data_IF_263713986875
#
_entry.id   IF_263713986875
#
_cell.length_a   1.000
_cell.length_b   1.000
_cell.length_c   1.000
_cell.angle_alpha   90.00
_cell.angle_beta   90.00
_cell.angle_gamma   90.00
#
_symmetry.space_group_name_H-M   'P 1'
#
loop_
_entity.id
_entity.type
_entity.pdbx_description
1 polymer ?
#
# COMPACT_ATOMS: atom_id res chain seq x y z
N UNK A 1 -80.50 4.85 -33.83
CA UNK A 1 -79.35 5.04 -34.82
C UNK A 1 -79.93 6.92 -34.90
N UNK A 2 -78.43 7.60 -35.33
CA UNK A 2 -77.27 7.26 -35.64
C UNK A 2 -76.32 8.04 -33.87
N UNK A 3 -75.39 7.26 -33.27
CA UNK A 3 -73.66 7.24 -33.45
C UNK A 3 -73.00 8.40 -33.67
N UNK A 4 -72.93 9.00 -32.77
CA UNK A 4 -71.20 9.57 -32.71
C UNK A 4 -70.78 9.80 -31.17
N UNK A 5 -70.23 9.00 -31.11
CA UNK A 5 -69.71 8.68 -29.40
C UNK A 5 -68.27 8.09 -29.09
N UNK A 6 -67.77 7.73 -29.71
CA UNK A 6 -66.55 6.68 -29.90
C UNK A 6 -65.57 7.22 -30.70
N UNK A 7 -64.46 8.60 -30.54
CA UNK A 7 -63.65 8.72 -31.26
C UNK A 7 -62.47 9.87 -30.47
N UNK A 8 -63.23 10.54 -29.09
CA UNK A 8 -62.07 10.69 -28.38
C UNK A 8 -61.99 9.87 -27.77
N UNK A 9 -62.11 8.35 -27.02
CA UNK A 9 -61.25 8.02 -25.54
C UNK A 9 -60.17 7.31 -26.50
N UNK A 10 -60.23 7.03 -27.69
CA UNK A 10 -58.60 6.15 -28.15
C UNK A 10 -57.71 7.15 -28.46
N UNK A 11 -57.96 8.01 -28.81
CA UNK A 11 -56.85 9.68 -28.94
C UNK A 11 -55.86 9.82 -27.38
N UNK A 12 -56.96 9.91 -26.68
CA UNK A 12 -56.17 10.33 -24.99
C UNK A 12 -55.61 9.09 -24.91
N UNK A 13 -55.93 7.73 -25.34
CA UNK A 13 -54.90 6.70 -24.43
C UNK A 13 -53.98 6.25 -25.47
N UNK A 14 -53.92 6.88 -26.69
CA UNK A 14 -52.45 7.06 -27.76
C UNK A 14 -51.34 7.88 -26.73
N UNK A 15 -52.00 8.96 -26.90
CA UNK A 15 -51.36 10.07 -26.28
C UNK A 15 -50.62 10.04 -24.80
N UNK A 16 -51.54 9.28 -23.90
CA UNK A 16 -50.89 9.31 -23.01
C UNK A 16 -49.66 8.00 -22.66
N UNK A 17 -50.36 6.95 -23.46
CA UNK A 17 -49.50 6.11 -24.24
C UNK A 17 -48.21 6.14 -24.77
N UNK A 18 -48.31 6.89 -25.80
CA UNK A 18 -46.95 7.70 -26.84
C UNK A 18 -46.39 8.63 -25.53
N UNK A 19 -46.91 9.17 -24.90
CA UNK A 19 -46.32 10.02 -24.06
C UNK A 19 -45.56 8.94 -22.54
N UNK A 20 -45.81 8.39 -21.72
CA UNK A 20 -45.09 7.42 -21.35
C UNK A 20 -44.06 6.42 -21.87
N UNK A 21 -44.59 6.18 -22.91
CA UNK A 21 -43.23 5.37 -24.42
C UNK A 21 -42.24 6.56 -24.05
N UNK A 22 -42.64 7.60 -24.54
CA UNK A 22 -41.45 8.55 -25.04
C UNK A 22 -40.92 9.03 -23.51
N UNK A 23 -41.36 9.05 -22.23
CA UNK A 23 -40.85 9.48 -21.19
C UNK A 23 -40.11 8.58 -20.70
N UNK A 24 -40.18 6.92 -21.36
CA UNK A 24 -39.70 5.77 -20.88
C UNK A 24 -38.33 5.57 -21.61
N UNK A 25 -38.32 6.30 -22.83
CA UNK A 25 -37.10 6.35 -23.75
C UNK A 25 -35.75 7.40 -23.03
N UNK A 26 -36.28 8.08 -22.54
CA UNK A 26 -35.24 9.35 -22.38
C UNK A 26 -34.79 9.65 -20.78
N UNK A 27 -34.84 8.12 -19.90
CA UNK A 27 -34.33 7.72 -18.75
C UNK A 27 -33.66 6.48 -18.70
N UNK A 28 -32.31 7.04 -19.83
CA UNK A 28 -31.08 5.76 -19.54
C UNK A 28 -29.34 6.45 -19.67
N UNK A 29 -29.54 7.63 -18.76
CA UNK A 29 -28.78 9.31 -18.92
C UNK A 29 -27.73 9.13 -17.49
N UNK A 30 -26.39 9.17 -17.13
CA UNK A 30 -25.96 9.47 -15.77
C UNK A 30 -26.39 10.60 -15.33
N UNK A 31 -27.07 10.80 -14.31
CA UNK A 31 -27.48 11.94 -13.53
C UNK A 31 -26.38 13.41 -13.67
N UNK A 32 -26.54 14.36 -14.03
CA UNK A 32 -25.58 15.52 -14.04
C UNK A 32 -26.17 15.75 -12.61
N UNK A 33 -25.54 15.92 -11.75
CA UNK A 33 -24.95 15.97 -10.06
C UNK A 33 -23.36 16.97 -10.18
N UNK A 34 -23.70 18.13 -9.66
CA UNK A 34 -22.47 19.44 -9.56
C UNK A 34 -21.91 18.48 -8.84
N UNK A 35 -20.23 18.89 -9.15
CA UNK A 35 -19.00 18.47 -8.54
C UNK A 35 -18.73 18.62 -7.29
N UNK A 36 -18.61 17.73 -6.58
CA UNK A 36 -18.23 18.10 -4.88
C UNK A 36 -16.45 18.61 -5.22
N UNK A 37 -16.58 19.47 -3.88
CA UNK A 37 -15.22 20.20 -3.56
C UNK A 37 -14.51 20.05 -2.24
N UNK A 38 -13.89 19.30 -2.27
CA UNK A 38 -13.05 19.52 -0.68
C UNK A 38 -12.86 20.84 -0.35
N UNK A 39 -13.51 21.59 0.85
CA UNK A 39 -13.27 22.37 1.02
C UNK A 39 -11.79 23.17 1.51
N UNK A 40 -11.42 24.44 1.13
CA UNK A 40 -9.72 24.84 1.12
C UNK A 40 -9.42 24.67 2.48
N UNK A 41 -9.95 24.92 3.36
CA UNK A 41 -10.07 25.26 4.91
C UNK A 41 -10.58 24.19 5.91
N UNK A 42 -11.17 22.62 5.38
CA UNK A 42 -11.78 21.46 6.03
C UNK A 42 -10.30 21.06 6.74
N UNK A 43 -10.34 20.97 7.66
CA UNK A 43 -9.70 20.25 8.89
C UNK A 43 -8.89 18.73 7.83
N UNK A 44 -8.11 18.38 7.75
CA UNK A 44 -7.63 17.04 7.33
C UNK A 44 -7.93 16.10 8.58
N UNK A 45 -9.10 14.80 8.22
CA UNK A 45 -9.29 13.76 8.76
C UNK A 45 -8.10 12.93 9.22
N UNK A 46 -6.82 13.02 8.71
CA UNK A 46 -6.01 12.35 8.05
C UNK A 46 -4.79 12.81 8.71
N UNK A 47 -4.73 14.22 9.42
CA UNK A 47 -3.81 15.01 10.31
C UNK A 47 -3.57 14.30 11.34
N UNK A 48 -2.28 14.05 11.57
CA UNK A 48 -1.36 12.86 13.06
C UNK A 48 -1.89 13.66 13.94
N UNK A 49 -1.76 12.68 14.94
CA UNK A 49 -2.18 12.98 16.52
C UNK A 49 -1.77 12.29 17.20
N UNK A 50 -0.99 12.55 18.71
CA UNK A 50 0.00 11.83 19.29
C UNK A 50 -1.34 11.11 20.00
N UNK A 51 -2.68 11.13 20.51
CA UNK A 51 -3.46 10.45 20.63
C UNK A 51 -4.00 9.34 19.70
N UNK A 52 -3.90 9.64 18.50
CA UNK A 52 -4.34 8.64 17.94
C UNK A 52 -3.05 7.58 16.89
N UNK A 53 -1.59 7.64 17.78
CA UNK A 53 -0.45 7.27 17.37
C UNK A 53 -0.91 5.88 17.08
N UNK A 54 -1.44 4.86 17.55
CA UNK A 54 -1.47 3.40 17.57
C UNK A 54 -2.86 2.91 16.28
N UNK A 55 -3.50 4.02 15.98
CA UNK A 55 -4.37 3.65 14.48
C UNK A 55 -3.16 4.40 13.53
N UNK A 56 -2.54 5.12 13.46
CA UNK A 56 -1.79 6.00 12.54
C UNK A 56 -0.58 4.42 12.16
N UNK A 57 0.03 4.00 13.39
CA UNK A 57 1.19 2.44 13.12
C UNK A 57 0.24 1.35 12.71
N UNK A 58 -0.75 1.10 13.21
CA UNK A 58 -1.46 -0.04 12.63
C UNK A 58 -2.01 0.41 10.60
N UNK A 59 -2.05 1.45 10.63
CA UNK A 59 -2.40 1.43 9.13
C UNK A 59 -1.56 1.83 8.87
N UNK A 60 -0.53 2.11 8.80
CA UNK A 60 1.07 1.96 7.96
C UNK A 60 1.22 0.69 8.00
N UNK A 61 1.62 -0.29 9.38
CA UNK A 61 1.61 -1.80 9.42
C UNK A 61 0.92 -2.88 8.01
N UNK A 62 -0.43 -2.39 8.08
CA UNK A 62 -1.31 -2.79 6.98
C UNK A 62 -1.26 -2.89 5.82
N UNK A 63 -0.89 -1.23 5.70
CA UNK A 63 -0.60 -0.87 4.04
C UNK A 63 0.80 -1.24 3.47
N UNK A 64 1.50 -0.90 4.16
CA UNK A 64 2.95 -1.28 3.98
C UNK A 64 3.45 -3.17 4.07
N UNK A 65 2.34 -3.95 4.00
CA UNK A 65 2.68 -4.63 4.67
C UNK A 65 2.35 -6.47 3.20
N UNK A 66 2.23 -5.11 1.71
CA UNK A 66 2.17 -6.33 0.62
C UNK A 66 3.64 -6.77 0.39
N UNK A 67 4.59 -6.39 0.41
CA UNK A 67 6.12 -6.81 -0.22
C UNK A 67 6.53 -7.71 1.11
N UNK A 68 5.86 -7.84 1.52
CA UNK A 68 6.12 -8.85 2.86
C UNK A 68 6.11 -9.95 2.70
N UNK A 69 4.85 -10.09 1.73
CA UNK A 69 3.85 -11.25 1.72
C UNK A 69 4.44 -11.75 0.21
N UNK A 70 4.33 -10.66 -0.87
CA UNK A 70 5.02 -10.97 -2.16
C UNK A 70 6.23 -11.45 -2.36
N UNK A 71 7.53 -10.42 -1.46
CA UNK A 71 8.90 -11.29 -1.17
C UNK A 71 9.21 -12.28 -0.39
N UNK A 72 8.32 -12.90 0.00
CA UNK A 72 8.63 -13.73 1.02
C UNK A 72 8.79 -15.39 0.77
N UNK A 73 10.74 -15.39 0.65
CA UNK A 73 11.11 -16.45 0.06
C UNK A 73 9.99 -18.11 0.45
N UNK A 74 9.18 -18.56 -0.33
CA UNK A 74 8.59 -19.55 -0.31
C UNK A 74 7.10 -19.21 0.09
N UNK A 75 6.48 -18.12 0.33
CA UNK A 75 5.49 -17.20 0.25
C UNK A 75 5.71 -17.28 1.70
N UNK A 76 4.89 -16.42 2.52
CA UNK A 76 4.89 -15.88 3.71
C UNK A 76 4.49 -16.56 4.83
N UNK A 77 3.45 -17.66 4.28
CA UNK A 77 3.42 -19.13 5.29
C UNK A 77 4.49 -19.82 5.81
N UNK A 78 5.20 -19.83 4.91
CA UNK A 78 6.54 -20.55 4.61
C UNK A 78 7.22 -19.94 5.50
N UNK A 79 7.45 -18.74 5.14
CA UNK A 79 8.64 -17.64 5.98
C UNK A 79 8.30 -17.64 7.21
N UNK A 80 6.97 -17.23 7.63
CA UNK A 80 6.30 -17.46 9.13
C UNK A 80 6.58 -19.12 10.29
N UNK A 81 6.38 -19.85 9.28
CA UNK A 81 6.42 -21.56 9.72
C UNK A 81 8.49 -21.20 10.18
N UNK A 82 9.22 -20.78 9.14
CA UNK A 82 10.45 -20.72 9.38
C UNK A 82 10.96 -20.02 10.69
N UNK A 83 10.69 -18.79 10.52
CA UNK A 83 11.03 -17.64 11.76
C UNK A 83 10.17 -18.30 13.29
N UNK A 84 9.09 -18.60 13.30
CA UNK A 84 8.83 -19.95 14.34
C UNK A 84 9.55 -20.97 14.64
N UNK A 85 10.42 -21.56 14.33
CA UNK A 85 11.31 -22.04 15.05
C UNK A 85 12.29 -21.51 15.65
N UNK A 86 12.35 -19.87 16.07
CA UNK A 86 13.35 -19.67 16.16
C UNK A 86 12.98 -18.85 18.01
N UNK A 87 11.92 -19.18 17.58
CA UNK A 87 10.71 -18.60 19.04
C UNK A 87 11.54 -18.87 20.26
N UNK A 88 11.88 -20.28 20.95
CA UNK A 88 12.54 -20.13 22.00
C UNK A 88 13.99 -19.35 22.26
N UNK A 89 14.99 -19.43 21.41
CA UNK A 89 16.02 -18.82 21.41
C UNK A 89 15.65 -17.18 21.35
N UNK A 90 14.52 -16.76 20.67
CA UNK A 90 14.40 -15.74 20.63
C UNK A 90 13.91 -14.89 22.13
N UNK A 91 12.94 -15.67 22.68
CA UNK A 91 12.67 -15.16 24.39
C UNK A 91 13.52 -15.72 25.46
N UNK A 92 14.24 -16.39 24.83
CA UNK A 92 15.65 -16.34 25.54
C UNK A 92 16.38 -15.23 26.09
N UNK A 93 17.20 -14.65 24.77
CA UNK A 93 17.53 -13.27 24.47
C UNK A 93 16.87 -12.22 24.90
N UNK A 94 15.36 -11.99 24.53
CA UNK A 94 14.57 -11.09 24.88
C UNK A 94 14.20 -10.99 26.23
N UNK A 95 14.50 -11.78 27.36
CA UNK A 95 14.29 -12.00 28.60
C UNK A 95 15.62 -11.20 29.13
N UNK A 96 16.65 -11.85 28.48
CA UNK A 96 17.96 -11.44 29.24
C UNK A 96 18.25 -10.04 28.33
N UNK A 97 17.68 -9.77 27.68
CA UNK A 97 17.92 -7.81 27.47
C UNK A 97 16.51 -7.58 27.85
N UNK A 98 15.48 -7.64 28.47
CA UNK A 98 14.16 -7.06 28.90
C UNK A 98 13.78 -6.61 27.46
N UNK A 99 13.51 -7.55 26.39
CA UNK A 99 13.21 -6.75 25.10
C UNK A 99 11.80 -7.16 24.46
N UNK A 100 10.97 -7.14 23.99
CA UNK A 100 9.70 -7.57 23.63
C UNK A 100 10.00 -8.26 22.61
N UNK A 101 9.69 -10.05 22.78
CA UNK A 101 10.06 -10.76 22.05
C UNK A 101 9.46 -11.42 20.81
N UNK A 102 8.08 -10.16 20.38
CA UNK A 102 7.33 -10.53 19.26
C UNK A 102 8.14 -9.37 18.49
N UNK A 103 8.72 -8.55 18.66
CA UNK A 103 9.32 -7.05 18.08
C UNK A 103 10.42 -8.04 17.49
N UNK A 104 11.56 -8.98 18.58
CA UNK A 104 12.81 -9.56 17.98
C UNK A 104 12.25 -10.46 16.68
N UNK A 105 11.15 -11.64 17.37
CA UNK A 105 10.79 -12.38 16.12
C UNK A 105 10.03 -11.95 14.88
N UNK A 106 9.65 -10.67 14.66
CA UNK A 106 9.41 -9.37 13.49
C UNK A 106 10.45 -9.01 13.16
N UNK A 107 11.20 -8.91 13.48
CA UNK A 107 13.07 -8.55 13.32
C UNK A 107 13.42 -10.00 12.34
N UNK A 108 13.34 -11.00 12.47
CA UNK A 108 13.42 -12.18 11.92
C UNK A 108 12.96 -12.53 10.89
N UNK A 109 11.67 -12.26 11.10
CA UNK A 109 10.94 -12.42 9.51
C UNK A 109 10.98 -11.28 8.92
N UNK A 110 11.39 -10.32 8.82
CA UNK A 110 11.73 -9.47 7.74
C UNK A 110 12.60 -9.28 7.07
N UNK A 111 14.04 -9.63 7.92
CA UNK A 111 15.56 -9.31 8.00
C UNK A 111 15.89 -10.68 7.13
N UNK A 112 15.32 -11.99 7.83
CA UNK A 112 15.69 -13.43 6.56
C UNK A 112 14.65 -14.43 6.48
N UNK A 113 13.65 -14.36 6.55
CA UNK A 113 12.14 -14.82 6.74
C UNK A 113 12.99 -16.50 7.45
N UNK A 114 13.42 -16.45 8.67
CA UNK A 114 13.66 -17.37 8.82
C UNK A 114 15.15 -18.10 8.83
N UNK A 115 15.75 -17.20 7.69
CA UNK A 115 16.79 -18.35 7.11
C UNK A 115 18.52 -17.66 8.21
N UNK A 116 18.90 -18.46 8.48
CA UNK A 116 19.98 -18.01 9.70
C UNK A 116 21.52 -18.14 8.73
N UNK A 117 21.36 -18.65 7.02
CA UNK A 117 22.46 -18.18 6.09
C UNK A 117 22.34 -17.33 5.15
N UNK A 118 20.93 -16.47 5.60
CA UNK A 118 20.46 -15.05 4.42
C UNK A 118 21.71 -14.50 4.53
N UNK A 119 21.85 -13.75 3.13
CA UNK A 119 23.24 -13.10 2.76
C UNK A 119 22.67 -12.06 1.88
N UNK A 120 22.95 -10.64 1.90
CA UNK A 120 22.53 -9.68 0.67
C UNK A 120 23.45 -9.25 -0.13
N UNK A 121 24.54 -9.81 -0.09
CA UNK A 121 25.67 -9.96 -1.27
C UNK A 121 26.38 -11.18 -1.35
N UNK A 122 26.94 -11.62 -2.54
CA UNK A 122 27.83 -12.59 -2.59
C UNK A 122 29.21 -12.89 -2.07
N UNK A 123 29.90 -11.55 -1.69
CA UNK A 123 31.26 -10.95 -1.22
C UNK A 123 31.34 -10.93 0.58
N UNK A 124 29.66 -10.82 0.90
CA UNK A 124 29.23 -11.13 2.25
C UNK A 124 29.80 -9.62 3.32
N UNK A 125 30.23 -8.48 2.20
CA UNK A 125 30.37 -7.47 3.18
C UNK A 125 29.30 -6.44 3.00
N UNK A 126 28.37 -6.78 2.93
CA UNK A 126 27.04 -6.37 3.20
C UNK A 126 26.07 -7.67 4.50
N UNK A 127 24.95 -7.01 4.62
CA UNK A 127 24.32 -7.98 5.63
C UNK A 127 24.36 -9.85 6.18
N UNK A 128 24.40 -9.65 6.94
CA UNK A 128 24.61 -11.61 7.03
C UNK A 128 23.45 -12.29 8.21
N UNK A 129 22.79 -13.09 7.96
CA UNK A 129 22.60 -13.81 9.28
C UNK A 129 21.24 -13.95 8.85
N UNK A 130 20.60 -14.62 10.37
CA UNK A 130 18.94 -14.15 11.09
C UNK A 130 18.30 -12.34 10.98
N UNK A 131 19.37 -11.72 11.53
CA UNK A 131 18.83 -10.54 11.82
C UNK A 131 19.80 -9.53 10.84
N UNK A 132 20.69 -10.06 9.75
CA UNK A 132 20.75 -9.16 8.28
C UNK A 132 21.92 -8.14 9.03
N UNK A 133 23.10 -8.30 9.70
CA UNK A 133 23.95 -7.96 10.62
C UNK A 133 25.20 -7.21 9.56
N UNK A 134 25.36 -6.33 9.26
CA UNK A 134 26.39 -5.24 8.77
C UNK A 134 27.59 -5.90 9.17
N UNK A 135 29.02 -6.43 8.56
CA UNK A 135 30.21 -6.80 8.96
C UNK A 135 30.76 -5.79 9.99
N UNK A 136 30.98 -4.60 9.56
CA UNK A 136 31.42 -3.36 10.11
C UNK A 136 31.16 -2.82 11.72
N UNK A 137 29.22 -3.05 11.52
CA UNK A 137 28.44 -2.95 12.73
C UNK A 137 28.27 -3.81 13.84
N UNK A 138 28.81 -5.30 13.39
CA UNK A 138 29.02 -6.36 14.28
C UNK A 138 30.86 -6.08 15.25
N UNK A 139 31.69 -5.76 14.12
CA UNK A 139 32.58 -5.96 14.59
C UNK A 139 33.19 -4.37 15.94
N UNK A 140 32.60 -3.65 15.47
CA UNK A 140 32.68 -2.62 15.58
C UNK A 140 32.09 -2.02 17.00
N UNK A 141 30.77 -2.33 16.91
CA UNK A 141 29.44 -2.00 17.65
C UNK A 141 29.30 -3.21 18.53
N UNK A 142 28.96 -4.45 17.80
CA UNK A 142 28.20 -5.43 18.30
C UNK A 142 29.37 -6.27 19.32
N UNK A 143 30.22 -6.50 19.13
CA UNK A 143 31.35 -7.28 19.58
C UNK A 143 31.36 -8.78 19.14
N UNK A 144 31.33 -8.38 17.79
CA UNK A 144 31.61 -9.85 16.92
C UNK A 144 32.38 -10.44 16.57
N UNK A 145 33.00 -11.94 16.52
CA UNK A 145 33.43 -12.13 15.73
C UNK A 145 33.62 -12.32 14.15
N UNK A 146 34.30 -11.66 12.96
CA UNK A 146 33.48 -11.73 11.99
C UNK A 146 35.18 -11.21 11.30
N UNK A 147 35.55 -13.05 10.69
CA UNK A 147 36.47 -12.78 9.13
C UNK A 147 35.49 -12.95 7.97
N UNK A 148 35.15 -11.74 7.71
CA UNK A 148 34.80 -12.08 5.69
C UNK A 148 35.56 -13.02 4.89
N UNK A 149 36.72 -12.82 5.04
CA UNK A 149 37.60 -13.58 4.42
C UNK A 149 37.73 -15.39 3.92
N UNK A 150 37.75 -15.76 5.59
CA UNK A 150 37.51 -17.19 5.75
C UNK A 150 35.99 -17.55 5.51
N UNK A 151 35.05 -16.60 6.11
CA UNK A 151 33.89 -16.69 6.06
C UNK A 151 33.37 -17.43 4.39
N UNK A 152 33.91 -15.86 3.03
CA UNK A 152 33.22 -16.37 1.89
C UNK A 152 34.17 -17.56 1.56
N UNK A 153 35.62 -17.86 1.88
CA UNK A 153 35.82 -19.31 1.33
C UNK A 153 35.15 -20.49 2.01
N UNK A 154 34.63 -20.16 2.99
CA UNK A 154 33.85 -21.20 3.51
C UNK A 154 32.50 -21.29 3.15
N UNK A 155 31.84 -20.48 2.59
CA UNK A 155 30.56 -20.09 1.75
C UNK A 155 30.49 -20.76 0.58
N UNK A 156 32.01 -20.62 -0.77
CA UNK A 156 31.60 -21.02 -1.70
C UNK A 156 32.21 -22.73 -1.74
N UNK A 157 32.93 -22.84 -0.57
CA UNK A 157 33.18 -24.68 -0.13
C UNK A 157 32.17 -25.33 0.05
N UNK A 158 30.67 -24.87 0.60
CA UNK A 158 29.98 -25.02 1.26
C UNK A 158 28.53 -25.31 0.07
N UNK A 159 28.67 -24.34 -0.91
CA UNK A 159 27.91 -24.54 -1.97
C UNK A 159 28.46 -25.52 -3.10
N UNK A 160 29.48 -25.92 -2.88
CA UNK A 160 30.36 -27.01 -3.77
C UNK A 160 30.17 -28.54 -3.87
N UNK A 161 29.93 -28.57 -2.19
CA UNK A 161 29.56 -29.63 -1.54
C UNK A 161 28.06 -29.82 -1.41
N UNK A 162 27.47 -28.60 -1.12
CA UNK A 162 25.87 -28.80 -1.54
C UNK A 162 25.40 -29.63 -2.87
N UNK A 163 26.18 -28.90 -4.24
CA UNK A 163 25.87 -29.33 -5.50
C UNK A 163 26.73 -30.79 -5.79
N UNK A 164 27.25 -31.52 -4.81
CA UNK A 164 27.99 -32.60 -5.09
C UNK A 164 26.66 -33.71 -4.16
N UNK A 165 25.95 -32.81 -3.46
CA UNK A 165 25.04 -34.27 -2.78
C UNK A 165 25.72 -34.46 -1.82
N UNK A 166 26.28 -33.89 -0.95
CA UNK A 166 27.63 -33.70 0.23
C UNK A 166 26.40 -33.27 1.93
N UNK A 167 25.55 -33.81 1.98
CA UNK A 167 24.68 -32.47 3.31
C UNK A 167 25.81 -32.73 4.78
N UNK A 168 26.01 -33.84 4.48
CA UNK A 168 27.06 -34.39 5.85
C UNK A 168 28.45 -33.18 5.62
N UNK A 169 28.70 -32.80 4.88
CA UNK A 169 30.30 -32.33 4.68
C UNK A 169 29.97 -30.58 4.96
N UNK A 170 28.38 -30.38 3.85
CA UNK A 170 28.13 -28.41 3.83
C UNK A 170 27.73 -28.71 5.64
N UNK A 171 27.20 -29.27 6.09
CA UNK A 171 26.65 -29.26 7.94
C UNK A 171 27.78 -28.64 8.26
N UNK A 172 28.86 -29.78 8.40
CA UNK A 172 30.62 -29.42 9.13
C UNK A 172 31.21 -27.98 8.87
N UNK A 173 30.61 -27.77 7.17
CA UNK A 173 31.65 -26.28 6.64
C UNK A 173 30.48 -25.11 7.59
N UNK A 174 29.15 -25.28 7.77
CA UNK A 174 28.40 -24.03 8.44
C UNK A 174 29.08 -24.04 9.67
N UNK A 175 29.57 -25.09 10.28
CA UNK A 175 29.53 -25.19 11.98
C UNK A 175 30.58 -24.07 12.31
N UNK A 176 31.95 -24.94 11.19
CA UNK A 176 33.31 -23.99 11.21
C UNK A 176 33.13 -22.60 10.35
N UNK A 177 31.61 -22.25 9.64
CA UNK A 177 31.89 -21.03 9.41
C UNK A 177 31.06 -19.93 10.36
N UNK A 178 30.37 -20.77 11.36
CA UNK A 178 30.12 -19.76 12.25
C UNK A 178 30.70 -19.51 13.23
N UNK A 179 32.23 -20.30 13.57
CA UNK A 179 33.36 -20.07 14.64
C UNK A 179 34.08 -18.63 13.72
N UNK A 180 33.98 -18.18 12.31
CA UNK A 180 34.87 -17.05 11.94
C UNK A 180 34.29 -16.36 11.81
N UNK A 181 33.17 -16.20 11.59
CA UNK A 181 31.91 -15.14 11.22
C UNK A 181 30.48 -15.77 12.19
N UNK A 182 30.32 -14.99 13.40
CA UNK A 182 29.27 -15.10 14.41
C UNK A 182 27.95 -14.57 13.92
N UNK A 183 27.81 -13.93 12.61
CA UNK A 183 26.65 -13.34 12.57
C UNK A 183 25.69 -14.56 11.53
N UNK A 184 26.74 -15.83 11.53
CA UNK A 184 25.77 -16.86 10.83
C UNK A 184 25.06 -17.69 12.09
N UNK A 185 25.34 -17.37 12.97
CA UNK A 185 25.45 -18.00 14.63
C UNK A 185 23.84 -17.38 15.15
N UNK A 186 22.84 -18.09 14.76
CA UNK A 186 21.55 -17.95 15.21
C UNK A 186 21.44 -16.88 17.01
N UNK A 187 21.84 -17.47 17.66
CA UNK A 187 22.36 -17.08 18.85
C UNK A 187 22.68 -16.09 19.18
N UNK A 188 24.33 -15.46 18.63
CA UNK A 188 24.81 -14.56 18.57
C UNK A 188 24.55 -13.17 17.71
N UNK A 189 23.81 -13.82 16.73
CA UNK A 189 23.25 -12.55 15.66
C UNK A 189 21.96 -12.60 16.95
N UNK A 190 20.92 -12.70 17.33
CA UNK A 190 20.19 -12.25 18.15
C UNK A 190 20.71 -11.32 19.62
N UNK A 191 21.50 -12.06 19.81
CA UNK A 191 22.02 -11.33 21.21
C UNK A 191 23.05 -9.92 20.33
N UNK A 192 23.14 -9.89 19.39
CA UNK A 192 23.93 -8.46 18.43
C UNK A 192 22.81 -7.67 18.06
N UNK A 193 21.74 -7.95 17.94
CA UNK A 193 20.65 -7.24 17.68
C UNK A 193 19.90 -6.69 18.49
N UNK A 194 19.20 -7.27 20.17
CA UNK A 194 19.39 -7.05 21.22
C UNK A 194 20.68 -5.86 21.69
N UNK A 195 21.81 -6.07 21.47
CA UNK A 195 23.03 -4.88 21.81
C UNK A 195 22.74 -3.79 21.34
N UNK A 196 22.74 -4.23 19.79
CA UNK A 196 22.11 -2.82 19.22
C UNK A 196 21.25 -2.05 19.55
N UNK A 197 19.63 -2.76 19.94
CA UNK A 197 18.52 -1.86 20.46
C UNK A 197 18.90 -1.47 21.97
N UNK A 198 19.39 -1.90 22.43
CA UNK A 198 19.69 -1.05 23.60
C UNK A 198 20.71 -0.01 23.58
N UNK A 199 21.76 -0.14 22.48
CA UNK A 199 22.82 1.32 22.17
C UNK A 199 21.63 2.04 21.44
N UNK A 200 20.69 1.97 20.47
CA UNK A 200 20.07 2.65 19.83
C UNK A 200 19.63 3.55 20.87
N UNK A 201 18.51 2.47 21.65
CA UNK A 201 17.72 2.89 22.57
C UNK A 201 18.51 4.31 23.75
N UNK A 202 19.77 4.15 24.17
CA UNK A 202 20.41 4.86 24.80
C UNK A 202 20.66 6.16 24.13
N UNK A 203 21.17 6.05 22.84
CA UNK A 203 21.36 7.34 22.27
C UNK A 203 20.03 8.07 21.53
N UNK A 204 18.70 7.43 20.89
CA UNK A 204 17.40 7.86 21.07
C UNK A 204 16.42 8.26 21.86
N UNK A 205 16.52 7.61 22.78
CA UNK A 205 15.65 7.62 24.20
C UNK A 205 14.16 6.97 24.10
N UNK A 206 13.89 6.18 22.63
CA UNK A 206 12.58 5.73 22.82
C UNK A 206 12.72 4.32 21.88
N UNK A 207 11.95 3.78 22.32
CA UNK A 207 12.27 2.28 21.71
C UNK A 207 11.62 2.41 20.07
N UNK A 208 10.88 3.29 19.67
CA UNK A 208 10.22 3.08 18.54
C UNK A 208 11.09 3.81 17.58
N UNK A 209 12.26 5.10 18.13
CA UNK A 209 13.50 5.31 17.17
C UNK A 209 14.36 4.11 17.44
N UNK A 210 14.83 3.33 18.23
CA UNK A 210 15.54 2.71 18.14
C UNK A 210 15.44 1.34 17.45
N UNK A 211 13.84 0.88 17.02
CA UNK A 211 13.54 -0.27 16.50
C UNK A 211 13.83 0.56 14.87
N UNK A 212 13.32 2.23 14.64
CA UNK A 212 13.59 2.50 12.75
C UNK A 212 15.15 2.45 12.66
N UNK A 213 15.98 3.14 13.60
CA UNK A 213 17.43 2.96 13.44
C UNK A 213 18.21 2.55 13.21
N UNK A 214 17.44 0.86 13.35
CA UNK A 214 17.91 -0.51 12.98
C UNK A 214 18.42 -0.87 11.62
N UNK A 215 17.68 -0.22 10.75
CA UNK A 215 17.49 0.04 9.09
C UNK A 215 18.06 1.06 8.74
N UNK A 216 18.17 2.13 8.99
CA UNK A 216 18.32 3.65 8.79
C UNK A 216 19.68 4.16 9.56
N UNK A 217 20.44 3.42 9.97
CA UNK A 217 20.77 4.23 11.24
C UNK A 217 21.07 4.75 12.36
N UNK A 218 21.32 5.32 13.19
CA UNK A 218 21.15 5.92 14.51
C UNK A 218 21.60 7.30 14.02
N UNK A 219 22.95 7.53 13.45
CA UNK A 219 23.41 8.70 12.87
C UNK A 219 22.29 9.98 12.01
N UNK A 220 22.08 8.64 10.81
CA UNK A 220 20.80 9.07 10.10
C UNK A 220 19.63 9.71 10.80
N UNK A 221 18.66 9.06 11.53
CA UNK A 221 17.67 8.87 12.19
C UNK A 221 18.09 10.70 12.91
N UNK A 222 19.09 10.50 14.32
CA UNK A 222 19.43 11.87 14.45
C UNK A 222 19.17 13.23 13.64
N UNK A 223 20.12 12.86 12.22
CA UNK A 223 19.92 14.15 11.97
C UNK A 223 18.23 14.61 10.52
N UNK A 224 17.08 13.18 11.03
CA UNK A 224 16.41 13.53 10.74
C UNK A 224 15.59 14.29 11.81
N UNK A 225 15.88 13.84 12.97
CA UNK A 225 15.49 14.35 13.95
C UNK A 225 15.80 15.58 14.27
N UNK A 226 16.98 16.25 13.97
CA UNK A 226 17.62 17.53 14.07
C UNK A 226 16.61 18.33 13.12
N UNK A 227 16.60 17.74 11.65
CA UNK A 227 15.95 18.08 10.59
C UNK A 227 14.37 18.73 10.78
N UNK A 228 13.89 18.17 11.59
CA UNK A 228 12.16 17.85 12.00
C UNK A 228 12.32 19.55 12.82
N UNK A 229 13.52 19.43 13.11
CA UNK A 229 13.31 21.35 14.77
C UNK A 229 12.58 21.51 15.71
N UNK A 230 11.71 19.87 16.38
CA UNK A 230 11.39 20.40 17.51
C UNK A 230 12.67 19.80 18.76
N UNK A 231 12.57 20.55 19.89
CA UNK A 231 13.54 20.60 21.15
C UNK A 231 13.01 19.11 21.84
N UNK A 232 11.44 18.18 22.15
CA UNK A 232 11.64 17.44 22.26
C UNK A 232 11.66 16.47 21.17
N UNK A 233 12.38 15.10 21.26
CA UNK A 233 12.49 13.85 20.37
C UNK A 233 10.72 12.88 19.94
N UNK A 234 10.35 13.67 19.20
CA UNK A 234 8.93 13.00 18.66
C UNK A 234 9.08 11.30 18.38
N UNK A 235 8.12 11.22 18.27
CA UNK A 235 7.77 9.59 17.85
C UNK A 235 8.32 9.24 16.65
N UNK A 236 8.91 8.12 16.50
CA UNK A 236 8.73 8.43 14.89
C UNK A 236 7.15 8.36 14.13
N UNK A 237 6.32 7.96 14.62
CA UNK A 237 5.20 8.32 13.69
C UNK A 237 5.00 9.43 13.40
N UNK A 238 5.16 10.35 14.41
CA UNK A 238 4.87 12.05 14.45
C UNK A 238 5.96 12.29 13.08
N UNK A 239 7.10 12.38 13.70
CA UNK A 239 8.28 12.56 13.10
C UNK A 239 7.78 11.97 11.38
N UNK A 240 7.15 11.05 10.97
CA UNK A 240 7.12 10.14 9.87
C UNK A 240 5.67 11.02 8.80
N UNK A 241 4.06 11.10 9.67
CA UNK A 241 3.33 11.46 9.34
C UNK A 241 3.26 13.49 9.48
N UNK A 242 3.90 13.74 10.51
CA UNK A 242 3.67 15.34 9.87
C UNK A 242 4.87 16.16 8.86
N UNK A 243 6.03 15.17 8.78
CA UNK A 243 7.09 15.38 7.70
C UNK A 243 6.25 15.49 5.91
N UNK A 244 6.39 16.73 5.23
CA UNK A 244 5.85 16.57 3.89
C UNK A 244 6.29 17.65 3.24
N UNK A 245 6.27 17.86 2.28
CA UNK A 245 6.68 18.85 0.68
C UNK A 245 6.56 20.19 1.61
N UNK A 246 5.56 20.60 2.81
CA UNK A 246 4.85 22.03 2.88
C UNK A 246 5.27 21.79 4.47
N UNK A 247 5.23 21.29 5.13
CA UNK A 247 5.68 21.32 6.62
C UNK A 247 7.11 19.99 7.18
N UNK A 248 7.72 20.46 7.89
CA UNK A 248 9.23 19.66 8.11
C UNK A 248 10.02 19.72 6.86
N UNK A 249 10.27 20.15 6.18
CA UNK A 249 10.18 19.78 4.72
C UNK A 249 11.92 19.69 4.59
N UNK A 250 12.82 19.89 5.35
CA UNK A 250 13.98 19.22 5.52
C UNK A 250 14.02 17.38 5.90
N UNK A 251 13.50 17.68 7.20
CA UNK A 251 13.44 15.93 7.72
C UNK A 251 12.61 15.28 6.30
N UNK A 252 11.49 15.49 5.86
CA UNK A 252 11.17 14.85 4.65
C UNK A 252 11.76 14.67 3.24
N UNK A 253 12.51 15.29 2.99
CA UNK A 253 13.21 14.91 2.09
C UNK A 253 14.37 14.42 2.80
N UNK A 254 15.34 14.57 3.67
CA UNK A 254 16.22 13.39 4.47
C UNK A 254 15.51 12.38 4.57
N UNK A 255 14.60 11.98 4.76
CA UNK A 255 13.81 10.56 4.87
C UNK A 255 14.00 10.08 3.13
N UNK A 256 13.39 10.71 2.76
CA UNK A 256 12.98 10.28 1.24
C UNK A 256 14.18 10.02 0.58
N UNK A 257 15.47 10.24 1.11
CA UNK A 257 16.90 10.52 0.36
C UNK A 257 17.28 8.62 1.06
N UNK A 258 16.80 8.20 1.81
CA UNK A 258 17.66 6.97 2.40
C UNK A 258 17.47 6.05 1.47
N UNK A 259 16.58 6.17 0.39
CA UNK A 259 16.21 5.51 -0.78
C UNK A 259 16.52 3.50 -0.67
N UNK A 260 16.43 2.66 0.51
CA UNK A 260 15.92 1.66 0.85
C UNK A 260 15.19 1.39 1.74
N UNK A 261 14.11 1.61 1.24
CA UNK A 261 12.68 1.37 2.33
C UNK A 261 13.10 2.19 3.87
N UNK A 262 13.91 2.47 4.17
CA UNK A 262 14.35 2.76 5.49
C UNK A 262 13.17 3.27 6.23
N UNK A 263 12.54 4.20 5.31
CA UNK A 263 11.36 5.21 6.07
C UNK A 263 10.01 4.45 6.24
N UNK A 264 10.14 3.46 5.91
CA UNK A 264 9.44 2.51 6.85
C UNK A 264 9.25 1.15 7.16
N UNK A 265 10.49 1.18 7.44
CA UNK A 265 11.09 -0.18 8.77
C UNK A 265 10.16 -0.16 9.78
N UNK A 266 9.58 0.20 10.35
CA UNK A 266 8.73 0.46 11.73
C UNK A 266 7.42 -0.30 11.27
N UNK A 267 7.21 -0.11 10.09
CA UNK A 267 5.94 0.05 9.73
C UNK A 267 6.12 -1.90 9.20
N UNK A 268 6.75 -1.88 8.49
CA UNK A 268 7.44 -3.74 8.04
C UNK A 268 7.53 -4.58 9.22
N UNK A 269 8.08 -3.97 10.07
CA UNK A 269 8.80 -4.65 11.60
C UNK A 269 7.27 -4.92 11.67
N UNK A 270 6.18 -3.78 12.27
CA UNK A 270 4.55 -4.30 13.11
C UNK A 270 4.26 -5.02 11.76
N UNK A 271 4.03 -5.06 10.80
CA UNK A 271 3.52 -5.77 9.82
C UNK A 271 3.77 -7.28 10.12
N UNK A 272 5.08 -7.71 10.08
CA UNK A 272 5.81 -8.90 10.20
C UNK A 272 5.57 -9.42 11.83
N UNK A 273 5.15 -8.51 12.46
CA UNK A 273 4.58 -8.77 14.46
C UNK A 273 2.95 -8.95 13.88
N UNK A 274 1.90 -8.60 13.37
CA UNK A 274 0.89 -9.42 13.02
C UNK A 274 0.69 -10.46 12.05
N UNK A 275 1.69 -10.49 10.68
CA UNK A 275 2.08 -11.89 10.41
C UNK A 275 2.40 -13.02 11.72
N UNK A 276 3.38 -12.90 12.31
CA UNK A 276 3.64 -13.92 12.97
C UNK A 276 2.54 -13.99 14.44
N UNK A 277 2.07 -12.90 14.58
CA UNK A 277 0.44 -13.13 15.50
C UNK A 277 -0.53 -14.17 15.12
N UNK A 278 -0.92 -14.03 13.77
CA UNK A 278 -1.39 -14.54 13.09
C UNK A 278 -1.08 -15.75 12.78
N UNK A 279 0.22 -16.21 12.62
CA UNK A 279 0.40 -17.51 12.43
C UNK A 279 0.55 -18.67 13.42
N UNK A 280 0.21 -18.18 14.70
CA UNK A 280 0.23 -18.70 16.05
C UNK A 280 -1.28 -18.91 16.28
N UNK A 281 -2.40 -17.56 16.11
CA UNK A 281 -3.42 -18.09 16.89
C UNK A 281 -4.25 -17.90 15.41
N UNK A 282 -4.55 -17.97 14.25
CA UNK A 282 -5.23 -18.30 12.80
C UNK A 282 -4.14 -18.23 11.69
N UNK A 283 -3.95 -19.55 11.57
CA UNK A 283 -3.36 -20.18 10.31
C UNK A 283 -4.36 -19.78 8.92
N UNK A 284 -5.51 -20.11 8.89
CA UNK A 284 -6.21 -19.79 8.36
C UNK A 284 -6.28 -18.17 7.77
N UNK A 285 -6.73 -17.78 8.52
CA UNK A 285 -6.94 -16.11 8.14
C UNK A 285 -5.18 -15.44 7.43
N UNK A 286 -4.17 -16.17 7.81
CA UNK A 286 -2.56 -15.43 7.06
C UNK A 286 -2.90 -16.01 6.01
N UNK A 287 -3.31 -17.67 5.61
CA UNK A 287 -3.51 -18.26 3.93
C UNK A 287 -4.44 -17.00 3.62
N UNK A 288 -5.11 -17.08 3.98
CA UNK A 288 -6.19 -16.43 2.92
C UNK A 288 -5.69 -14.89 2.30
N UNK A 289 -5.06 -14.28 3.87
CA UNK A 289 -4.37 -12.72 3.81
C UNK A 289 -3.14 -12.97 2.21
N UNK A 290 -2.02 -13.56 2.46
CA UNK A 290 -1.55 -14.25 1.43
C UNK A 290 -1.74 -14.28 0.11
N UNK A 291 -2.97 -15.09 0.20
CA UNK A 291 -3.73 -15.48 -1.05
C UNK A 291 -4.36 -14.36 -1.84
N UNK A 292 -4.41 -13.25 -1.00
CA UNK A 292 -5.07 -11.75 -1.10
C UNK A 292 -4.20 -10.83 -1.79
N UNK A 293 -2.94 -10.90 -0.94
CA UNK A 293 -1.98 -10.06 -1.15
C UNK A 293 -1.33 -10.27 -2.07
N UNK A 294 -1.41 -11.75 -2.52
CA UNK A 294 -0.16 -12.13 -3.74
C UNK A 294 -1.05 -12.63 -4.82
N UNK A 295 -2.21 -12.17 -4.98
CA UNK A 295 -3.22 -12.63 -6.35
C UNK A 295 -2.75 -11.02 -7.76
N UNK A 296 -2.24 -10.09 -7.04
CA UNK A 296 -2.09 -9.17 -7.99
C UNK A 296 -0.52 -8.09 -7.62
N UNK A 297 0.09 -7.72 -7.81
CA UNK A 297 1.37 -6.80 -7.88
C UNK A 297 0.59 -5.49 -6.89
N UNK A 298 0.26 -5.23 -6.30
CA UNK A 298 -0.71 -4.65 -4.86
C UNK A 298 -1.29 -5.23 -3.97
N UNK A 299 -1.87 -4.16 -2.43
CA UNK A 299 -2.49 -5.03 -1.66
C UNK A 299 -4.79 -4.69 -2.05
N UNK A 300 -4.41 -4.18 -3.32
CA UNK A 300 -6.30 -4.12 -3.87
C UNK A 300 -7.46 -5.28 -3.71
N UNK A 301 -6.69 -6.38 -4.06
CA UNK A 301 -8.06 -7.53 -3.25
C UNK A 301 -8.01 -7.39 -1.76
N UNK A 302 -6.69 -7.50 -1.02
CA UNK A 302 -6.71 -7.22 0.47
C UNK A 302 -8.21 -5.88 0.81
N UNK A 303 -7.79 -5.00 -0.04
CA UNK A 303 -8.95 -3.63 0.55
C UNK A 303 -10.50 -4.05 -0.12
N UNK A 304 -10.89 -4.56 -1.20
CA UNK A 304 -11.82 -5.58 -1.67
C UNK A 304 -12.16 -6.74 -2.36
N UNK A 305 -11.75 -7.87 -1.29
CA UNK A 305 -11.56 -8.91 -2.04
C UNK A 305 -13.23 -9.44 -2.80
N UNK A 306 -12.62 -10.33 -3.84
CA UNK A 306 -13.49 -10.64 -5.04
C UNK A 306 -14.56 -11.61 -4.59
N UNK A 307 -14.52 -12.14 -3.17
CA UNK A 307 -15.77 -12.78 -2.71
C UNK A 307 -16.33 -12.08 -2.17
N UNK A 308 -16.46 -10.58 -1.20
CA UNK A 308 -17.22 -9.75 -0.54
C UNK A 308 -17.20 -8.45 -1.59
N UNK A 309 -16.56 -8.33 -2.70
CA UNK A 309 -17.03 -7.23 -3.17
C UNK A 309 -17.92 -7.04 -4.34
N UNK A 310 -19.35 -6.52 -4.48
CA UNK A 310 -20.17 -6.30 -5.73
C UNK A 310 -19.36 -5.55 -7.13
N UNK A 311 -19.81 -6.30 -7.95
CA UNK A 311 -19.02 -6.16 -9.48
C UNK A 311 -20.30 -5.99 -10.26
N UNK A 312 -19.96 -5.10 -11.43
CA UNK A 312 -21.04 -4.78 -12.65
C UNK A 312 -20.57 -5.51 -13.42
N UNK A 313 -21.79 -6.38 -13.64
CA UNK A 313 -21.41 -7.09 -15.06
C UNK A 313 -21.97 -6.70 -16.16
N UNK A 314 -22.44 -5.59 -15.97
CA UNK A 314 -23.41 -5.55 -17.43
C UNK A 314 -23.61 -3.11 -17.60
N UNK A 315 -23.84 -3.00 -18.69
CA UNK A 315 -24.03 -1.57 -18.29
C UNK A 315 -25.51 -1.37 -17.67
N UNK A 316 -26.37 -1.62 -17.58
CA UNK A 316 -27.80 -1.91 -17.32
C UNK A 316 -27.39 -1.94 -15.58
N UNK A 317 -26.31 -2.85 -14.85
CA UNK A 317 -25.92 -2.53 -13.74
C UNK A 317 -25.05 -1.16 -13.23
N UNK A 318 -24.45 -0.60 -14.24
CA UNK A 318 -24.01 0.53 -13.92
C UNK A 318 -25.24 1.89 -13.86
N UNK A 319 -26.27 1.80 -15.19
CA UNK A 319 -27.04 2.49 -14.76
C UNK A 319 -28.22 2.59 -13.77
N UNK A 320 -28.25 1.27 -13.00
CA UNK A 320 -29.50 1.00 -11.53
C UNK A 320 -28.36 1.72 -10.67
N UNK A 321 -26.50 1.41 -10.72
CA UNK A 321 -26.03 1.83 -9.20
C UNK A 321 -25.73 3.59 -9.52
N UNK A 322 -26.29 4.43 -10.76
CA UNK A 322 -26.02 5.72 -10.47
C UNK A 322 -27.64 6.07 -10.11
N UNK A 323 -28.45 5.55 -10.42
CA UNK A 323 -29.90 5.64 -9.81
C UNK A 323 -30.06 5.29 -8.63
N UNK A 324 -29.39 4.48 -8.13
CA UNK A 324 -29.13 4.35 -6.50
C UNK A 324 -28.17 4.56 -5.56
N UNK A 325 -27.59 5.77 -6.92
CA UNK A 325 -26.24 6.73 -5.61
C UNK A 325 -25.12 6.08 -5.27
N UNK A 326 -25.20 4.50 -5.89
CA UNK A 326 -23.78 3.83 -5.75
C UNK A 326 -22.58 4.30 -6.49
N UNK A 327 -23.22 5.08 -7.77
CA UNK A 327 -21.97 6.01 -8.61
C UNK A 327 -22.08 6.96 -8.71
N UNK A 328 -21.21 7.92 -8.36
CA UNK A 328 -20.93 8.95 -8.73
C UNK A 328 -20.33 9.60 -9.86
N UNK A 329 -21.14 10.30 -10.73
CA UNK A 329 -20.09 11.15 -12.24
C UNK A 329 -18.78 12.02 -11.91
N UNK A 330 -18.08 11.32 -13.26
CA UNK A 330 -16.60 12.01 -12.94
C UNK A 330 -15.93 12.67 -11.44
N UNK A 331 -15.51 14.08 -11.79
CA UNK A 331 -15.91 14.97 -12.56
C UNK A 331 -14.79 15.99 -13.74
N UNK A 332 -15.65 17.00 -14.24
CA UNK A 332 -15.26 17.59 -15.07
C UNK A 332 -15.06 19.15 -14.97
N UNK A 333 -14.39 19.55 -13.95
CA UNK A 333 -13.99 20.52 -13.44
C UNK A 333 -12.92 20.98 -13.00
N UNK A 334 -11.81 20.98 -14.00
CA UNK A 334 -10.23 20.53 -13.01
C UNK A 334 -9.86 21.64 -12.65
N UNK A 335 -10.04 22.99 -12.60
CA UNK A 335 -9.63 24.34 -11.84
C UNK A 335 -10.20 24.20 -10.54
N UNK A 336 -11.64 23.10 -10.14
CA UNK A 336 -12.02 23.15 -8.73
C UNK A 336 -11.91 22.27 -7.89
N UNK A 337 -11.60 20.72 -9.00
CA UNK A 337 -11.23 19.86 -8.33
C UNK A 337 -9.53 19.07 -7.96
N UNK A 338 -8.83 19.74 -9.09
CA UNK A 338 -7.61 19.32 -9.45
C UNK A 338 -7.49 18.24 -10.42
N UNK A 339 -8.92 17.25 -11.01
CA UNK A 339 -9.03 16.33 -11.49
C UNK A 339 -9.49 16.71 -13.07
N UNK A 340 -9.05 15.92 -14.03
CA UNK A 340 -8.80 15.93 -15.33
C UNK A 340 -9.48 14.82 -16.18
N UNK A 341 -10.85 15.04 -16.97
CA UNK A 341 -10.64 13.39 -17.56
C UNK A 341 -10.07 13.46 -18.61
N UNK A 342 -9.38 12.50 -19.00
CA UNK A 342 -8.89 12.15 -19.89
C UNK A 342 -10.45 11.94 -20.86
N UNK A 343 -9.72 12.31 -22.58
CA UNK A 343 -10.88 12.20 -23.70
C UNK A 343 -11.27 11.08 -24.11
N UNK A 344 -9.83 9.73 -23.80
CA UNK A 344 -10.16 8.58 -24.13
C UNK A 344 -10.99 7.66 -23.07
N UNK A 345 -11.77 8.33 -21.65
CA UNK A 345 -12.42 7.83 -21.22
C UNK A 345 -13.03 7.52 -21.42
N UNK A 346 -13.63 5.73 -20.96
CA UNK A 346 -14.74 5.23 -21.69
C UNK A 346 -14.67 5.10 -23.37
N UNK A 347 -13.87 4.99 -23.79
CA UNK A 347 -13.91 5.03 -25.29
C UNK A 347 -14.57 3.55 -26.20
N UNK A 348 -14.54 2.35 -25.20
CA UNK A 348 -15.12 1.35 -25.89
C UNK A 348 -16.75 1.56 -25.70
N UNK A 349 -17.23 2.17 -25.10
CA UNK A 349 -18.95 2.60 -24.73
C UNK A 349 -19.88 2.08 -26.22
N UNK A 350 -19.10 2.50 -27.02
CA UNK A 350 -20.10 2.50 -28.55
C UNK A 350 -19.57 1.32 -28.99
N UNK A 351 -19.18 0.26 -28.47
CA UNK A 351 -19.04 -1.14 -28.77
C UNK A 351 -20.08 -2.14 -28.10
N UNK A 352 -20.67 -1.31 -27.15
CA UNK A 352 -21.93 -1.56 -26.28
C UNK A 352 -22.94 -1.36 -26.51
N UNK A 353 -23.21 -0.35 -27.25
CA UNK A 353 -24.17 0.79 -27.70
C UNK A 353 -24.75 1.80 -26.59
N UNK A 354 -23.84 2.22 -25.66
CA UNK A 354 -24.35 3.03 -24.67
C UNK A 354 -23.32 4.54 -24.50
N UNK A 355 -23.60 5.06 -23.84
CA UNK A 355 -22.80 6.51 -23.70
C UNK A 355 -21.58 6.08 -22.99
N UNK A 356 -20.39 7.44 -23.23
CA UNK A 356 -19.06 7.06 -22.48
C UNK A 356 -19.16 7.69 -21.49
N UNK A 357 -20.26 8.65 -20.96
CA UNK A 357 -20.49 8.98 -19.52
C UNK A 357 -20.43 7.69 -18.90
N UNK A 358 -21.32 6.83 -18.92
CA UNK A 358 -21.82 5.25 -17.75
C UNK A 358 -20.51 5.20 -17.57
N UNK A 359 -19.21 5.08 -17.78
CA UNK A 359 -18.10 4.43 -17.84
C UNK A 359 -17.26 5.22 -16.93
N UNK A 360 -17.97 6.91 -16.48
CA UNK A 360 -17.18 7.54 -16.14
C UNK A 360 -18.05 8.31 -14.98
N UNK A 361 -17.55 7.45 -13.67
CA UNK A 361 -17.91 7.49 -12.56
C UNK A 361 -17.02 6.25 -11.35
N UNK A 362 -17.08 6.98 -10.50
CA UNK A 362 -16.53 5.89 -9.17
C UNK A 362 -17.68 6.28 -7.80
N UNK A 363 -17.46 4.82 -7.11
CA UNK A 363 -18.05 4.58 -5.77
C UNK A 363 -17.60 6.05 -5.32
N UNK A 364 -18.83 6.41 -4.25
CA UNK A 364 -18.40 7.98 -3.53
C UNK A 364 -17.32 7.94 -2.56
N UNK A 365 -16.64 7.15 -1.92
CA UNK A 365 -15.70 6.85 -1.33
C UNK A 365 -14.58 6.89 -2.15
N UNK A 366 -14.25 6.22 -3.28
CA UNK A 366 -13.20 6.47 -4.28
C UNK A 366 -13.31 7.54 -5.25
N UNK A 367 -14.12 8.47 -5.17
CA UNK A 367 -14.24 9.91 -5.53
C UNK A 367 -14.00 10.81 -5.19
N UNK A 368 -14.05 10.53 -3.53
CA UNK A 368 -13.71 11.56 -2.43
C UNK A 368 -12.06 11.53 -2.07
N UNK A 369 -11.82 10.06 -2.11
CA UNK A 369 -10.09 9.69 -1.90
C UNK A 369 -9.31 10.70 -3.49
N UNK A 370 -10.49 10.37 -4.40
CA UNK A 370 -9.81 10.67 -5.54
C UNK A 370 -9.58 12.38 -5.35
N UNK A 371 -10.52 13.37 -5.07
CA UNK A 371 -10.66 14.57 -4.97
C UNK A 371 -9.34 14.88 -3.70
N UNK A 372 -9.29 13.95 -2.84
CA UNK A 372 -8.71 13.83 -1.21
C UNK A 372 -6.95 14.23 -1.87
N UNK A 373 -6.67 13.47 -2.78
CA UNK A 373 -5.57 13.13 -3.33
C UNK A 373 -5.10 13.87 -3.84
N UNK A 374 -5.74 14.62 -5.01
CA UNK A 374 -5.45 15.93 -6.06
C UNK A 374 -5.36 16.87 -4.89
N UNK A 375 -6.38 17.24 -4.07
CA UNK A 375 -5.92 18.16 -2.74
C UNK A 375 -4.31 17.88 -2.55
N UNK A 376 -3.97 17.22 -2.17
CA UNK A 376 -2.73 16.80 -1.55
C UNK A 376 -1.13 16.92 -2.64
N UNK A 377 -1.35 16.40 -3.73
CA UNK A 377 -1.07 16.65 -4.84
C UNK A 377 -0.69 18.24 -4.88
N UNK A 378 -1.70 19.21 -4.72
CA UNK A 378 -1.59 20.68 -5.22
C UNK A 378 -1.20 21.81 -4.23
N UNK A 379 -1.11 21.35 -2.99
CA UNK A 379 -0.86 21.72 -1.39
C UNK A 379 0.70 21.75 -2.12
N UNK A 380 1.52 19.70 -1.94
CA UNK A 380 3.02 19.51 -1.89
C UNK A 380 3.28 20.16 -3.63
N UNK A 381 2.70 20.68 -4.52
CA UNK A 381 3.32 20.64 -5.26
C UNK A 381 3.46 22.72 -5.77
N UNK A 382 2.47 23.47 -4.97
CA UNK A 382 2.84 24.41 -4.84
C UNK A 382 1.97 24.80 -6.11
N UNK A 383 1.06 24.34 -7.10
CA UNK A 383 0.41 24.48 -8.21
C UNK A 383 -0.82 23.95 -8.51
N UNK A 384 -1.47 24.36 -9.78
CA UNK A 384 -2.84 24.08 -10.22
C UNK A 384 -3.18 23.50 -10.89
N UNK A 385 -2.26 22.82 -11.43
CA UNK A 385 -2.09 21.65 -13.03
C UNK A 385 -3.13 20.27 -12.02
N UNK A 386 -3.82 20.24 -12.97
CA UNK A 386 -5.17 18.92 -12.88
C UNK A 386 -3.91 17.61 -13.02
N UNK A 387 -4.19 16.32 -12.07
CA UNK A 387 -4.51 14.88 -12.36
C UNK A 387 -5.09 14.66 -13.51
N UNK A 388 -4.75 14.18 -14.39
CA UNK A 388 -5.43 13.48 -15.42
C UNK A 388 -5.61 12.11 -15.24
N UNK A 389 -7.00 11.90 -15.10
CA UNK A 389 -7.90 10.29 -14.94
C UNK A 389 -8.27 10.16 -16.33
N UNK A 390 -7.40 8.59 -16.14
CA UNK A 390 -8.05 8.12 -17.83
C UNK A 390 -8.85 6.99 -17.44
N UNK A 391 -8.79 6.22 -16.23
CA UNK A 391 -9.61 5.35 -16.13
C UNK A 391 -10.48 5.24 -15.08
N UNK A 392 -11.95 4.71 -15.12
CA UNK A 392 -12.53 4.74 -13.77
C UNK A 392 -13.15 3.75 -13.87
N UNK A 393 -14.71 3.90 -13.26
CA UNK A 393 -15.69 2.36 -13.54
C UNK A 393 -15.91 1.52 -14.57
N UNK A 394 -16.09 -0.05 -14.70
CA UNK A 394 -16.25 -0.47 -16.14
C UNK A 394 -17.18 -1.11 -15.58
N UNK A 395 -18.04 -2.14 -16.76
CA UNK A 395 -18.61 -3.52 -15.94
C UNK A 395 -17.77 -4.91 -16.76
N UNK A 396 -18.33 -5.69 -16.66
CA UNK A 396 -17.13 -6.84 -17.55
C UNK A 396 -17.40 -7.09 -18.66
N UNK A 397 -18.19 -6.60 -19.36
CA UNK A 397 -18.45 -6.67 -20.66
C UNK A 397 -17.22 -5.70 -21.14
N UNK A 398 -17.41 -4.61 -20.77
CA UNK A 398 -16.12 -3.44 -20.77
C UNK A 398 -15.31 -4.04 -20.95
N UNK A 399 -14.58 -4.87 -19.96
CA UNK A 399 -13.79 -5.39 -19.42
C UNK A 399 -12.64 -5.88 -20.30
N UNK A 400 -13.99 -7.42 -20.68
CA UNK A 400 -13.88 -8.27 -21.83
C UNK A 400 -13.51 -7.92 -23.13
N UNK A 401 -13.71 -6.26 -23.62
CA UNK A 401 -13.63 -5.78 -24.73
C UNK A 401 -11.83 -5.29 -24.73
N UNK A 402 -11.71 -4.49 -23.26
CA UNK A 402 -10.12 -4.40 -23.36
C UNK A 402 -9.69 -5.32 -23.02
N UNK A 403 -9.50 -6.54 -22.68
CA UNK A 403 -8.68 -7.81 -22.53
C UNK A 403 -8.12 -8.09 -24.02
N UNK A 404 -9.36 -8.19 -25.16
CA UNK A 404 -9.27 -8.73 -26.54
C UNK A 404 -8.00 -7.68 -27.09
N UNK A 405 -7.83 -6.77 -26.75
CA UNK A 405 -6.98 -5.71 -27.26
C UNK A 405 -5.72 -4.72 -26.28
N UNK A 406 -5.63 -5.07 -24.90
CA UNK A 406 -4.58 -5.27 -24.85
C UNK A 406 -4.20 -6.10 -23.44
N UNK A 407 -2.68 -5.99 -23.64
CA UNK A 407 -2.06 -7.10 -23.19
C UNK A 407 -2.16 -6.74 -20.74
N UNK A 408 -2.48 -5.89 -20.58
CA UNK A 408 -2.26 -5.43 -19.19
C UNK A 408 -3.83 -5.71 -18.74
N UNK A 409 -4.78 -5.73 -19.68
CA UNK A 409 -6.06 -6.19 -19.38
C UNK A 409 -6.12 -7.36 -18.88
N UNK A 410 -6.09 -7.79 -17.87
CA UNK A 410 -6.04 -9.23 -17.27
C UNK A 410 -7.74 -9.90 -17.43
N UNK A 411 -7.97 -10.84 -17.94
CA UNK A 411 -9.53 -11.78 -17.72
C UNK A 411 -9.29 -12.16 -16.30
N UNK A 412 -9.02 -11.42 -15.08
CA UNK A 412 -9.39 -12.03 -14.08
C UNK A 412 -9.74 -10.87 -13.26
N UNK A 413 -10.08 -11.31 -12.29
CA UNK A 413 -10.90 -9.77 -11.62
C UNK A 413 -10.49 -8.34 -11.49
N UNK A 414 -11.19 -7.45 -11.69
CA UNK A 414 -10.90 -6.40 -12.13
C UNK A 414 -11.64 -5.01 -10.75
N UNK A 415 -10.70 -4.54 -10.04
CA UNK A 415 -11.35 -3.22 -9.31
C UNK A 415 -11.63 -2.11 -9.96
N UNK A 416 -11.52 -1.89 -11.31
CA UNK A 416 -12.47 -1.27 -11.87
C UNK A 416 -13.90 -1.75 -12.12
N UNK A 417 -13.99 -2.92 -12.10
CA UNK A 417 -15.49 -3.45 -11.96
C UNK A 417 -16.80 -3.19 -10.83
N UNK A 418 -16.23 -2.91 -9.83
CA UNK A 418 -16.47 -2.67 -8.64
C UNK A 418 -16.68 -0.94 -8.68
N UNK A 419 -15.96 0.07 -9.12
CA UNK A 419 -16.00 0.91 -9.37
C UNK A 419 -15.38 2.06 -7.98
N UNK A 420 -14.08 1.14 -7.17
CA UNK A 420 -13.51 1.83 -6.22
C UNK A 420 -11.90 2.18 -6.83
N UNK A 421 -11.94 1.58 -8.24
CA UNK A 421 -10.47 2.09 -8.63
C UNK A 421 -10.30 3.35 -10.06
N UNK A 422 -9.27 3.98 -9.95
CA UNK A 422 -8.95 4.74 -11.16
C UNK A 422 -7.56 4.44 -11.82
N UNK A 423 -7.29 5.31 -12.89
CA UNK A 423 -6.78 5.33 -13.28
C UNK A 423 -5.48 6.59 -13.55
N UNK A 424 -4.35 7.10 -13.41
CA UNK A 424 -4.25 8.63 -13.02
C UNK A 424 -2.79 8.61 -14.38
N UNK A 425 -2.95 9.45 -15.08
CA UNK A 425 -1.71 9.22 -16.02
C UNK A 425 -0.38 9.65 -15.55
N UNK A 426 0.40 8.83 -16.00
CA UNK A 426 1.99 9.03 -15.84
C UNK A 426 2.60 10.13 -17.16
N UNK A 427 1.59 11.44 -16.63
CA UNK A 427 2.13 12.73 -17.16
C UNK A 427 1.71 13.70 -16.53
N UNK A 428 2.86 14.74 -15.96
CA UNK A 428 2.80 15.74 -14.99
C UNK A 428 3.36 16.87 -15.60
N UNK A 429 2.91 18.20 -14.71
CA UNK A 429 3.14 19.54 -15.41
C UNK A 429 4.31 19.52 -15.50
N UNK A 430 5.55 18.75 -14.01
CA UNK A 430 6.60 18.99 -13.95
C UNK A 430 6.83 18.26 -13.19
N UNK A 431 8.36 18.16 -12.69
CA UNK A 431 8.79 17.35 -11.68
C UNK A 431 8.56 17.34 -10.06
N UNK A 432 8.18 18.88 -10.00
CA UNK A 432 7.37 19.24 -8.81
C UNK A 432 5.76 18.32 -8.54
N UNK A 433 5.27 18.48 -9.63
CA UNK A 433 4.04 17.81 -9.59
C UNK A 433 4.44 16.36 -9.24
N UNK A 434 5.03 15.68 -9.75
CA UNK A 434 5.55 14.51 -10.14
C UNK A 434 5.42 13.63 -8.66
N UNK A 435 6.58 14.93 -7.84
CA UNK A 435 7.43 14.23 -6.34
C UNK A 435 5.56 14.49 -5.76
N UNK A 436 5.42 15.60 -5.76
CA UNK A 436 4.03 16.20 -5.09
C UNK A 436 2.61 14.68 -4.95
N UNK A 437 2.68 14.31 -6.00
CA UNK A 437 1.78 13.33 -6.25
C UNK A 437 2.64 11.90 -6.16
N UNK A 438 3.72 11.70 -5.96
CA UNK A 438 4.45 10.68 -5.39
C UNK A 438 4.55 10.64 -3.77
N UNK A 439 4.28 11.78 -3.46
CA UNK A 439 4.31 11.98 -1.51
C UNK A 439 1.96 11.65 -1.60
N UNK A 440 1.33 12.15 -2.22
CA UNK A 440 0.29 11.90 -1.80
C UNK A 440 -0.28 10.24 -2.05
N UNK A 441 0.36 9.27 -2.87
CA UNK A 441 0.60 8.33 -3.05
C UNK A 441 1.16 7.06 -1.67
N UNK A 442 2.51 7.46 -1.14
CA UNK A 442 3.09 6.88 -0.44
C UNK A 442 2.35 7.34 1.20
N UNK A 443 2.19 8.43 1.39
CA UNK A 443 1.45 9.13 2.45
C UNK A 443 -0.17 8.03 2.36
N UNK A 444 -1.36 8.08 1.05
CA UNK A 444 -2.48 7.30 1.47
C UNK A 444 -2.43 6.13 1.47
N UNK A 445 -0.97 5.22 0.98
CA UNK A 445 -0.99 3.54 0.91
C UNK A 445 -0.64 3.39 2.61
N UNK A 446 0.58 4.19 3.27
CA UNK A 446 0.65 4.47 4.81
C UNK A 446 -0.36 4.87 5.49
N UNK A 447 -1.55 5.31 4.79
CA UNK A 447 -2.91 5.15 6.15
C UNK A 447 -3.69 4.46 5.78
N UNK A 448 -3.56 3.43 4.77
CA UNK A 448 -3.85 1.74 4.34
C UNK A 448 -5.52 2.80 3.27
N UNK A 449 -5.37 4.01 3.35
CA UNK A 449 -6.49 4.41 2.44
C UNK A 449 -6.21 3.59 0.33
N UNK A 450 -5.57 3.66 0.54
CA UNK A 450 -5.42 2.75 -1.44
C UNK A 450 -4.03 1.59 -1.05
N UNK A 451 -4.64 0.67 -2.25
CA UNK A 451 -3.51 0.02 -2.77
C UNK A 451 -3.10 0.94 -4.33
N UNK A 452 -1.84 0.97 -4.60
CA UNK A 452 -1.37 1.56 -5.87
C UNK A 452 -0.64 0.46 -6.53
N UNK A 453 -0.42 0.71 -7.97
CA UNK A 453 0.59 -0.32 -9.10
C UNK A 453 0.55 0.62 -10.21
N UNK A 454 2.54 1.09 -10.59
CA UNK A 454 2.98 1.39 -11.31
C UNK A 454 2.69 0.63 -12.59
N UNK A 455 1.75 1.05 -13.77
CA UNK A 455 1.84 0.84 -14.56
C UNK A 455 2.78 1.48 -15.88
N UNK A 456 3.12 1.00 -17.05
CA UNK A 456 3.83 2.12 -18.47
C UNK A 456 3.02 3.06 -18.04
N UNK A 457 1.85 3.45 -18.52
CA UNK A 457 1.31 4.97 -18.72
C UNK A 457 0.37 5.51 -17.69
N UNK A 458 0.09 4.91 -16.46
CA UNK A 458 -0.70 5.20 -15.53
C UNK A 458 -0.54 4.80 -14.46
N UNK A 459 -1.00 4.85 -13.40
CA UNK A 459 -0.78 4.51 -11.76
C UNK A 459 -2.49 4.38 -11.67
N UNK A 460 -2.73 3.07 -11.34
CA UNK A 460 -3.47 2.14 -10.76
C UNK A 460 -3.68 2.65 -9.44
N UNK A 461 -5.01 2.82 -9.48
CA UNK A 461 -5.24 3.40 -7.84
C UNK A 461 -6.68 2.56 -7.49
N UNK A 462 -6.43 2.13 -6.55
CA UNK A 462 -7.48 1.10 -6.03
C UNK A 462 -8.00 2.02 -4.07
N UNK A 463 -9.12 2.98 -4.48
CA UNK A 463 -9.18 2.99 -2.99
C UNK A 463 -9.67 2.13 -2.10
N UNK A 464 -9.72 1.73 -0.72
CA UNK A 464 -9.98 1.51 0.44
C UNK A 464 -11.88 1.78 0.84
N UNK A 465 -12.41 1.27 1.22
CA UNK A 465 -13.61 1.36 2.18
C UNK A 465 -14.09 2.78 3.53
N UNK A 466 -12.51 2.42 3.86
CA UNK A 466 -12.09 3.86 4.89
C UNK A 466 -12.49 5.31 4.30
N UNK A 467 -12.30 5.11 3.06
CA UNK A 467 -12.05 6.20 2.24
C UNK A 467 -13.36 7.18 2.34
N UNK A 468 -14.37 6.66 3.30
CA UNK A 468 -15.66 6.88 3.87
C UNK A 468 -15.44 8.18 4.72
N UNK A 469 -14.37 7.97 5.77
CA UNK A 469 -14.19 9.26 6.28
C UNK A 469 -14.35 10.62 5.85
N UNK A 470 -13.90 10.86 4.30
CA UNK A 470 -13.76 11.86 3.30
C UNK A 470 -15.36 12.36 2.93
N UNK A 471 -15.98 11.60 2.97
CA UNK A 471 -17.79 11.78 2.70
C UNK A 471 -18.23 12.91 3.57
N UNK A 472 -17.80 12.69 5.11
CA UNK A 472 -18.38 13.80 6.42
C UNK A 472 -17.94 15.21 5.47
N UNK A 473 -16.72 15.36 5.05
CA UNK A 473 -16.12 16.46 4.73
C UNK A 473 -17.05 17.56 3.49
N UNK A 474 -17.35 16.61 2.75
CA UNK A 474 -17.99 16.74 1.64
C UNK A 474 -19.45 17.09 1.77
N UNK A 475 -19.88 16.47 2.72
CA UNK A 475 -21.61 16.69 3.13
C UNK A 475 -21.77 17.74 4.59
N UNK A 476 -20.69 18.10 5.29
CA UNK A 476 -21.03 18.56 6.39
C UNK A 476 -20.97 20.46 5.72
N UNK A 477 -20.69 20.73 4.76
CA UNK A 477 -20.90 22.26 4.19
C UNK A 477 -22.16 22.15 2.91
N UNK A 478 -22.93 21.24 2.61
CA UNK A 478 -23.82 21.07 1.20
C UNK A 478 -24.85 21.17 1.87
N UNK A 479 -25.15 22.30 3.00
CA UNK A 479 -26.65 22.71 3.08
C UNK A 479 -26.90 24.65 2.55
#
# INVERSE_FOLDING_TARGET
MPRTGLVALVAVVVALGAGAFLALRDAGGVPDVPPLVLPAEAADPFAYSEKRRQDFERRAAQGLAHVLYEKSPGGIVASARRTARWRPLVEGVASEARLDADLIEAIVLLESAGRPDAVADPELEGAVGLTQILAGTGQGLLGMRVDVAASRRLTRRIQRVRGRGEPGRAKRLERLRRRVDHRFDPRLALEGTARYLDFAQGELGRDDLALVSYHMGVGNLTSVIEDFGEADRPSYARLYFESSPSSHRAAWRRLAELGDDSSTYLWRVLAARDIMRRYREDRGALARRDELQTAKNSAEEVLHPGDETERYASPDDLEDAYGDDELRPFPQAPGRTGLRRDRAMGELAGRLDVGRDLYRGLRPEAYALALYMARLTREAGGGDAPLTVTSTVRDEAYQALLAKGNPEATGGYSLHTTGFAFDVLRRYSGDRQAVAFQFALDRLEALNLIAWVREPAAIHVTAAGDARVLLGQLEEEGQ
#
